data_IF_921274520972
#
_entry.id   IF_921274520972
#
_cell.length_a   1.000
_cell.length_b   1.000
_cell.length_c   1.000
_cell.angle_alpha   90.00
_cell.angle_beta   90.00
_cell.angle_gamma   90.00
#
_symmetry.space_group_name_H-M   'P 1'
#
loop_
_entity.id
_entity.type
_entity.pdbx_description
1 polymer ?
#
# COMPACT_ATOMS: atom_id res chain seq x y z
N UNK A 1 0.75 10.75 2.87
CA UNK A 1 0.25 9.61 2.12
C UNK A 1 -1.14 10.09 1.40
N UNK A 2 -0.80 9.56 0.17
CA UNK A 2 -1.94 9.68 -0.95
C UNK A 2 -2.46 8.16 -1.18
N UNK A 3 -4.31 8.50 -1.52
CA UNK A 3 -4.81 7.04 -1.79
C UNK A 3 -5.94 7.70 -3.38
N UNK A 4 -5.79 6.91 -3.89
CA UNK A 4 -6.84 7.15 -5.07
C UNK A 4 -8.53 6.99 -5.11
N UNK A 5 -8.66 5.30 -4.71
CA UNK A 5 -9.32 5.04 -4.63
C UNK A 5 -9.89 3.76 -3.15
N UNK A 6 -11.01 4.33 -2.86
CA UNK A 6 -11.55 3.41 -1.42
C UNK A 6 -12.57 2.07 -1.98
N UNK A 7 -12.04 1.14 -1.45
CA UNK A 7 -13.66 0.14 -1.65
C UNK A 7 -14.16 -0.17 -0.49
N UNK A 8 -15.65 -0.06 -0.73
CA UNK A 8 -15.90 -1.11 0.59
C UNK A 8 -17.13 -2.47 0.47
N UNK A 9 -17.10 -2.90 1.16
CA UNK A 9 -17.55 -3.99 1.53
C UNK A 9 -17.49 -5.09 1.96
N UNK A 10 -17.18 -6.52 1.98
CA UNK A 10 -16.16 -7.11 3.41
C UNK A 10 -14.71 -6.71 3.30
N UNK A 11 -14.51 -6.54 2.58
CA UNK A 11 -13.26 -5.55 2.74
C UNK A 11 -12.85 -4.03 2.66
N UNK A 12 -11.73 -3.23 2.79
CA UNK A 12 -11.76 -2.04 2.40
C UNK A 12 -10.61 -2.11 2.01
N UNK A 13 -10.50 -1.17 0.79
CA UNK A 13 -9.10 -1.29 -0.16
C UNK A 13 -9.21 0.16 -0.57
N UNK A 14 -7.46 0.41 -0.68
CA UNK A 14 -7.31 1.66 -1.36
C UNK A 14 -5.74 1.52 -2.11
N UNK A 15 -5.51 2.91 -2.95
CA UNK A 15 -3.61 3.26 -3.10
C UNK A 15 -3.22 3.75 -2.20
N UNK A 16 -2.25 3.51 -2.05
CA UNK A 16 -1.22 4.49 -1.06
C UNK A 16 -0.04 4.66 -1.76
N UNK A 17 0.19 5.66 -1.56
CA UNK A 17 1.81 5.98 -2.21
C UNK A 17 2.78 6.48 -0.75
N UNK A 18 4.24 5.93 -1.60
CA UNK A 18 5.32 6.14 -0.33
C UNK A 18 6.09 6.85 -1.09
N UNK A 19 6.65 7.97 -0.85
CA UNK A 19 8.23 8.75 -1.32
C UNK A 19 8.94 8.06 -0.40
N UNK A 20 10.13 7.68 -0.95
CA UNK A 20 11.62 7.47 -0.38
C UNK A 20 12.67 8.58 -0.26
N UNK A 21 13.32 8.30 0.98
CA UNK A 21 14.70 9.26 0.93
C UNK A 21 15.57 9.51 0.25
N UNK A 22 15.58 8.56 -0.36
CA UNK A 22 17.10 8.03 -0.65
C UNK A 22 16.55 6.67 -2.01
N UNK A 23 17.21 6.22 -2.92
CA UNK A 23 16.95 5.68 -4.11
C UNK A 23 17.03 4.31 -3.34
N UNK A 24 16.25 2.93 -3.26
CA UNK A 24 15.89 1.69 -3.18
C UNK A 24 17.26 0.79 -3.36
N UNK A 25 17.36 -0.41 -3.25
CA UNK A 25 18.39 -1.20 -4.06
C UNK A 25 17.89 -1.35 -5.15
N UNK A 26 16.42 -1.45 -5.56
CA UNK A 26 15.98 -1.67 -7.11
C UNK A 26 15.65 -0.55 -8.07
N UNK A 27 16.69 1.11 -7.06
CA UNK A 27 16.70 1.82 -8.13
C UNK A 27 15.13 2.99 -8.05
N UNK A 28 14.19 2.59 -7.18
CA UNK A 28 12.79 3.30 -6.97
C UNK A 28 13.45 4.54 -5.93
N UNK A 29 12.45 5.73 -6.32
CA UNK A 29 12.05 6.96 -5.57
C UNK A 29 10.97 6.64 -4.94
N UNK A 30 9.98 6.18 -5.11
CA UNK A 30 8.32 6.06 -4.86
C UNK A 30 8.08 4.54 -5.16
N UNK A 31 6.66 4.50 -4.86
CA UNK A 31 5.95 3.04 -4.44
C UNK A 31 4.77 3.62 -4.91
N UNK A 32 4.17 2.83 -5.01
CA UNK A 32 2.25 2.60 -5.30
C UNK A 32 2.14 1.11 -4.73
N UNK A 33 1.09 1.31 -3.37
CA UNK A 33 0.44 0.20 -2.88
C UNK A 33 -1.31 0.37 -2.92
N UNK A 34 -1.81 -1.20 -3.47
CA UNK A 34 -3.15 -1.66 -3.35
C UNK A 34 -3.07 -2.54 -2.32
N UNK A 35 -3.97 -1.14 -1.24
CA UNK A 35 -3.50 -2.62 0.31
C UNK A 35 -5.31 -2.70 0.32
N UNK A 36 -5.75 -3.88 0.80
CA UNK A 36 -6.99 -4.58 1.24
C UNK A 36 -6.62 -4.98 2.70
N UNK A 37 -7.72 -4.62 3.38
CA UNK A 37 -8.09 -4.28 4.85
C UNK A 37 -9.05 -5.20 4.82
N UNK A 38 -9.24 -6.45 6.11
CA UNK A 38 -10.47 -7.33 6.54
C UNK A 38 -10.54 -6.73 7.85
N UNK A 39 -11.61 -5.75 7.70
CA UNK A 39 -11.37 -5.20 9.24
C UNK A 39 -11.94 -5.94 10.10
N UNK A 40 -12.54 -7.01 10.27
CA UNK A 40 -13.56 -7.99 10.94
C UNK A 40 -12.29 -9.12 11.23
N UNK A 41 -11.59 -9.25 10.33
CA UNK A 41 -10.76 -10.16 10.81
C UNK A 41 -9.39 -9.89 11.10
N UNK A 42 -9.46 -8.21 11.19
CA UNK A 42 -7.65 -7.56 11.67
C UNK A 42 -6.89 -8.03 10.82
N UNK A 43 -7.02 -8.24 9.37
CA UNK A 43 -5.63 -8.37 8.47
C UNK A 43 -5.96 -7.68 7.43
N UNK A 44 -4.71 -7.48 6.84
CA UNK A 44 -4.18 -6.83 5.78
C UNK A 44 -3.35 -7.68 4.66
N UNK A 45 -3.25 -7.21 3.41
CA UNK A 45 -2.81 -8.03 2.25
C UNK A 45 -2.56 -7.05 1.14
N UNK A 46 -1.47 -7.11 0.69
CA UNK A 46 -0.51 -6.22 -0.45
C UNK A 46 -1.53 -6.65 -1.93
N UNK A 47 -1.97 -6.25 -2.38
CA UNK A 47 -2.68 -6.97 -3.96
C UNK A 47 -1.92 -6.77 -4.87
N UNK A 48 -1.25 -4.92 -5.11
CA UNK A 48 -0.39 -4.91 -5.96
C UNK A 48 0.55 -3.43 -5.42
N UNK A 49 1.69 -3.88 -6.19
CA UNK A 49 2.87 -2.91 -6.13
C UNK A 49 3.37 -1.84 -7.10
N UNK A 50 4.22 -1.00 -7.30
CA UNK A 50 4.05 -0.43 -8.66
C UNK A 50 5.10 0.24 -7.77
N UNK A 51 6.56 0.75 -8.64
CA UNK A 51 7.69 1.10 -8.12
C UNK A 51 8.25 2.45 -9.37
N UNK A 52 8.40 3.15 -8.88
CA UNK A 52 8.94 4.11 -10.00
C UNK A 52 10.79 4.73 -9.70
N UNK A 53 10.70 5.37 -10.86
CA UNK A 53 12.50 6.33 -10.26
C UNK A 53 12.24 7.76 -9.86
N UNK A 54 11.14 8.02 -9.52
CA UNK A 54 11.06 9.47 -9.14
C UNK A 54 10.02 9.45 -8.23
N UNK A 55 9.74 10.72 -7.01
CA UNK A 55 9.35 10.90 -6.31
C UNK A 55 7.99 10.99 -6.96
N UNK A 56 7.29 10.76 -6.28
CA UNK A 56 5.21 11.21 -6.78
C UNK A 56 4.88 10.03 -7.10
N UNK A 57 5.14 8.93 -7.55
CA UNK A 57 5.20 7.96 -8.88
C UNK A 57 5.14 8.09 -10.25
N UNK A 58 6.18 9.20 -10.31
CA UNK A 58 6.19 9.88 -11.56
C UNK A 58 8.26 8.95 -11.83
N UNK A 59 8.38 9.60 -13.13
CA UNK A 59 9.58 8.57 -13.78
C UNK A 59 9.24 7.45 -14.54
N UNK A 60 10.48 6.46 -14.71
CA UNK A 60 9.77 5.50 -15.46
C UNK A 60 9.29 3.97 -14.06
N UNK A 61 8.37 3.82 -14.48
CA UNK A 61 8.27 2.33 -13.77
C UNK A 61 9.37 1.22 -13.64
N UNK A 62 9.92 1.07 -12.33
CA UNK A 62 10.95 0.05 -12.30
C UNK A 62 10.75 -1.25 -12.39
N UNK A 63 9.29 -1.58 -11.54
CA UNK A 63 8.97 -2.63 -11.06
C UNK A 63 6.99 -2.82 -10.79
N UNK A 64 6.61 -3.78 -11.29
CA UNK A 64 5.09 -3.83 -11.61
C UNK A 64 4.82 -5.15 -10.85
N UNK A 65 4.37 -5.21 -9.78
CA UNK A 65 4.13 -6.62 -8.99
C UNK A 65 2.61 -6.42 -8.92
N UNK A 66 2.09 -7.47 -9.17
CA UNK A 66 0.68 -7.92 -9.25
C UNK A 66 -0.09 -8.65 -8.79
N UNK A 67 0.98 -10.09 -7.86
CA UNK A 67 0.12 -11.02 -7.56
C UNK A 67 -0.04 -10.61 -5.70
N UNK A 68 -1.16 -10.93 -5.32
CA UNK A 68 -1.15 -10.82 -3.69
C UNK A 68 -0.86 -11.42 -2.75
N UNK A 69 -0.41 -10.92 -1.85
CA UNK A 69 0.46 -11.54 -0.57
C UNK A 69 -0.57 -12.19 0.34
N UNK A 70 -0.34 -13.13 1.05
CA UNK A 70 -1.17 -13.33 2.29
C UNK A 70 -1.77 -12.44 2.89
N UNK A 71 -2.62 -13.03 3.86
CA UNK A 71 -3.31 -12.19 4.52
C UNK A 71 -2.57 -11.63 5.61
N UNK A 72 -2.37 -10.86 6.27
CA UNK A 72 -0.81 -10.67 7.54
C UNK A 72 -2.09 -10.16 9.23
N UNK A 73 -1.66 -9.96 10.10
CA UNK A 73 -1.73 -8.88 10.65
C UNK A 73 -0.77 -7.81 11.01
N UNK A 74 -1.46 -6.51 10.85
CA UNK A 74 -0.56 -5.78 10.98
C UNK A 74 0.28 -5.64 12.35
N UNK A 75 1.38 -5.34 12.32
CA UNK A 75 2.40 -5.37 13.70
C UNK A 75 2.05 -3.58 13.89
N UNK A 76 2.12 -3.72 15.70
CA UNK A 76 2.13 -2.11 16.53
C UNK A 76 3.29 -1.28 16.05
N UNK A 77 2.88 -0.10 15.55
CA UNK A 77 3.79 1.14 15.11
C UNK A 77 4.21 0.56 14.21
N UNK A 78 3.61 0.46 13.35
CA UNK A 78 3.97 0.26 11.51
C UNK A 78 3.04 1.07 10.79
N UNK A 79 3.82 1.14 9.30
CA UNK A 79 2.86 1.70 8.80
C UNK A 79 1.70 0.94 7.80
N UNK A 80 1.79 -0.49 8.45
CA UNK A 80 0.59 -1.38 7.79
C UNK A 80 -0.22 -0.93 8.65
N UNK A 81 -0.07 -0.92 10.14
CA UNK A 81 -0.88 -0.64 11.39
C UNK A 81 -1.75 0.62 10.88
N UNK A 82 -1.28 1.13 10.22
CA UNK A 82 -1.46 3.01 10.33
C UNK A 82 -2.80 2.74 9.27
N UNK A 83 -2.30 2.01 8.16
CA UNK A 83 -3.30 2.08 6.91
C UNK A 83 -4.05 1.21 7.43
N UNK A 84 -4.00 0.35 7.92
CA UNK A 84 -5.11 -0.84 8.41
C UNK A 84 -6.37 0.26 9.29
N UNK A 85 -6.00 1.03 9.98
CA UNK A 85 -6.84 1.79 11.13
C UNK A 85 -7.00 2.67 9.95
N UNK A 86 -6.53 3.49 9.08
CA UNK A 86 -7.50 4.41 8.37
C UNK A 86 -8.61 3.93 7.90
N UNK A 87 -8.25 2.63 6.81
CA UNK A 87 -9.20 2.01 5.70
C UNK A 87 -10.14 1.51 6.41
N UNK A 88 -10.04 1.10 7.71
CA UNK A 88 -10.89 0.33 8.07
C UNK A 88 -12.07 1.96 9.29
N UNK A 89 -11.26 2.84 9.45
CA UNK A 89 -12.01 4.15 10.24
C UNK A 89 -12.44 4.60 9.39
N UNK A 90 -12.48 4.78 8.09
CA UNK A 90 -13.21 5.69 6.89
C UNK A 90 -14.85 5.02 6.55
N UNK A 91 -15.09 3.55 7.37
CA UNK A 91 -16.57 3.13 6.47
C UNK A 91 -17.64 3.68 7.01
#
# INVERSE_FOLDING_TARGET
>A
MDFDTVRYGKTAGAWFMMDFGRRTAEDALSAKFLIEANCKGRKTRLLQQLLYTANGGRGGMVRSDTNPTEWETPMANTPNEAMFKFLCHVR
#
